data_IF_531370169947
#
_entry.id   IF_531370169947
#
_cell.length_a   1.000
_cell.length_b   1.000
_cell.length_c   1.000
_cell.angle_alpha   90.00
_cell.angle_beta   90.00
_cell.angle_gamma   90.00
#
_symmetry.space_group_name_H-M   'P 1'
#
loop_
_entity.id
_entity.type
_entity.pdbx_description
1 polymer ?
#
# COMPACT_ATOMS: atom_id res chain seq x y z
N UNK A 1 -5.27 -10.38 6.92
CA UNK A 1 -5.00 -11.54 5.59
C UNK A 1 -5.99 -11.66 5.18
N UNK A 2 -6.98 -10.34 4.85
CA UNK A 2 -8.24 -10.12 4.29
C UNK A 2 -7.60 -8.96 2.88
N UNK A 3 -6.97 -8.16 3.12
CA UNK A 3 -6.06 -7.33 2.09
C UNK A 3 -5.91 -8.10 0.44
N UNK A 4 -5.58 -8.95 0.80
CA UNK A 4 -4.74 -9.96 -0.48
C UNK A 4 -6.48 -10.84 -1.49
N UNK A 5 -8.25 -10.28 -0.53
CA UNK A 5 -8.81 -11.43 -1.17
C UNK A 5 -9.86 -10.20 -2.24
N UNK A 6 -9.57 -9.44 -2.57
CA UNK A 6 -10.62 -8.50 -3.47
C UNK A 6 -9.98 -8.02 -4.47
N UNK A 7 -9.26 -9.16 -5.11
CA UNK A 7 -8.74 -8.96 -7.03
C UNK A 7 -8.76 -10.41 -7.30
N UNK A 8 -9.51 -10.73 -7.32
CA UNK A 8 -9.50 -12.75 -7.95
C UNK A 8 -10.23 -11.81 -9.37
N UNK A 9 -9.85 -11.62 -10.26
CA UNK A 9 -9.98 -11.75 -11.49
C UNK A 9 -8.84 -11.39 -12.85
N UNK A 10 -7.83 -12.24 -13.22
CA UNK A 10 -7.27 -11.70 -14.40
C UNK A 10 -5.43 -11.21 -14.52
N UNK A 11 -5.81 -10.37 -13.67
CA UNK A 11 -4.75 -9.45 -13.58
C UNK A 11 -4.00 -9.60 -12.63
N UNK A 12 -3.68 -11.13 -11.55
CA UNK A 12 -2.39 -10.77 -10.67
C UNK A 12 -1.63 -11.57 -11.27
N UNK A 13 -1.01 -12.25 -12.33
CA UNK A 13 -0.25 -12.67 -13.31
C UNK A 13 0.73 -11.40 -13.58
N UNK A 14 0.61 -10.70 -13.28
CA UNK A 14 0.78 -9.26 -14.01
C UNK A 14 1.26 -7.83 -12.81
N UNK A 15 0.81 -8.01 -11.74
CA UNK A 15 1.26 -7.29 -10.48
C UNK A 15 2.26 -6.94 -9.93
N UNK A 16 3.13 -6.20 -9.93
CA UNK A 16 4.09 -6.24 -8.97
C UNK A 16 4.61 -5.10 -7.79
N UNK A 17 4.74 -5.16 -7.00
CA UNK A 17 5.34 -4.86 -5.28
C UNK A 17 6.45 -3.36 -5.72
N UNK A 18 5.94 -2.56 -6.43
CA UNK A 18 7.12 -1.64 -6.57
C UNK A 18 8.12 -1.11 -5.43
N UNK A 19 7.98 -1.28 -4.20
CA UNK A 19 8.86 -1.56 -3.04
C UNK A 19 9.96 -2.52 -2.52
N UNK A 20 9.33 -3.88 -3.50
CA UNK A 20 10.07 -4.87 -3.73
C UNK A 20 11.01 -4.77 -4.58
N UNK A 21 10.49 -4.36 -5.51
CA UNK A 21 11.77 -4.21 -6.66
C UNK A 21 12.85 -2.98 -6.47
N UNK A 22 12.23 -1.92 -5.66
CA UNK A 22 13.02 -1.03 -5.44
C UNK A 22 13.92 -1.55 -4.52
N UNK A 23 14.08 -2.36 -3.46
CA UNK A 23 14.95 -3.60 -2.50
C UNK A 23 15.71 -4.28 -3.27
N UNK A 24 15.36 -5.15 -4.65
CA UNK A 24 15.73 -5.87 -5.25
C UNK A 24 16.96 -4.84 -6.27
N UNK A 25 16.66 -3.86 -6.79
CA UNK A 25 17.32 -2.76 -7.36
C UNK A 25 18.57 -2.30 -6.78
N UNK A 26 18.45 -2.39 -5.28
CA UNK A 26 19.07 -2.18 -4.61
C UNK A 26 20.58 -2.75 -4.06
N UNK A 27 19.71 -3.73 -4.11
CA UNK A 27 20.58 -5.23 -4.05
C UNK A 27 21.74 -5.13 -5.57
N UNK A 28 21.35 -4.70 -6.44
CA UNK A 28 22.07 -4.16 -7.70
C UNK A 28 21.62 -5.62 -8.80
N UNK A 29 20.47 -5.85 -8.47
CA UNK A 29 19.77 -6.92 -9.95
C UNK A 29 18.88 -5.53 -10.29
N UNK A 30 18.95 -6.07 -11.58
CA UNK A 30 18.39 -5.09 -12.99
C UNK A 30 16.82 -5.07 -12.59
N UNK A 31 16.04 -4.06 -12.81
CA UNK A 31 14.87 -3.38 -12.55
C UNK A 31 13.89 -4.64 -13.75
N UNK A 32 14.16 -4.59 -14.68
CA UNK A 32 13.50 -5.24 -15.68
C UNK A 32 13.62 -7.11 -14.93
N UNK A 33 14.64 -7.56 -14.60
CA UNK A 33 14.91 -8.64 -14.09
C UNK A 33 14.22 -9.09 -12.85
N UNK A 34 14.35 -8.42 -11.25
CA UNK A 34 13.66 -8.05 -10.53
C UNK A 34 12.39 -8.04 -10.87
N UNK A 35 11.51 -7.14 -11.59
CA UNK A 35 10.41 -7.04 -11.55
C UNK A 35 9.47 -8.31 -12.06
N UNK A 36 10.42 -9.61 -13.29
CA UNK A 36 9.93 -10.42 -13.86
C UNK A 36 10.10 -12.19 -12.23
N UNK A 37 11.11 -11.82 -11.69
CA UNK A 37 11.03 -12.75 -10.39
C UNK A 37 10.30 -12.41 -10.10
N UNK A 38 10.07 -10.98 -9.27
CA UNK A 38 8.76 -11.20 -8.39
C UNK A 38 7.62 -11.34 -9.07
N UNK A 39 7.50 -11.54 -10.35
CA UNK A 39 6.01 -12.16 -10.98
C UNK A 39 6.06 -13.50 -10.64
N UNK A 40 7.13 -14.57 -10.93
CA UNK A 40 7.18 -15.21 -10.57
C UNK A 40 7.12 -15.92 -8.96
N UNK A 41 7.70 -15.32 -8.20
CA UNK A 41 7.94 -15.28 -7.03
C UNK A 41 6.67 -14.87 -6.16
N UNK A 42 5.58 -14.25 -7.04
CA UNK A 42 4.55 -13.83 -6.08
C UNK A 42 4.68 -12.82 -5.05
N UNK A 43 5.25 -11.78 -5.77
CA UNK A 43 6.33 -10.35 -4.88
C UNK A 43 6.97 -11.00 -3.51
N UNK A 44 7.46 -12.05 -3.34
CA UNK A 44 8.56 -12.86 -2.33
C UNK A 44 9.53 -12.60 -2.70
N UNK A 45 10.39 -11.70 -2.09
CA UNK A 45 12.01 -11.00 -1.96
C UNK A 45 13.07 -12.09 -2.13
N UNK A 46 12.76 -12.91 -1.05
CA UNK A 46 13.63 -14.11 -0.77
C UNK A 46 13.47 -15.12 -1.86
N UNK A 47 12.77 -14.99 -2.30
CA UNK A 47 12.24 -16.52 -3.31
C UNK A 47 12.61 -15.80 -4.65
N UNK A 48 12.28 -14.30 -5.04
CA UNK A 48 12.69 -14.07 -6.21
C UNK A 48 14.29 -13.83 -6.31
N UNK A 49 15.30 -13.74 -5.00
CA UNK A 49 16.30 -13.16 -4.80
C UNK A 49 17.09 -14.64 -5.36
N UNK A 50 15.95 -16.21 -4.80
CA UNK A 50 16.56 -17.77 -5.06
C UNK A 50 16.51 -18.00 -6.90
N UNK A 51 15.62 -17.30 -7.27
CA UNK A 51 15.36 -17.39 -8.58
C UNK A 51 16.17 -16.68 -9.27
N UNK A 52 16.49 -15.18 -9.20
CA UNK A 52 17.25 -14.62 -9.70
C UNK A 52 18.81 -15.38 -10.04
N UNK A 53 19.27 -15.81 -8.74
CA UNK A 53 20.65 -16.33 -8.84
C UNK A 53 20.71 -17.97 -9.28
N UNK A 54 19.62 -18.50 -9.54
CA UNK A 54 19.20 -20.33 -9.91
C UNK A 54 19.23 -20.07 -11.18
N UNK A 55 18.05 -19.39 -11.73
CA UNK A 55 17.40 -19.20 -13.19
C UNK A 55 18.09 -17.93 -13.64
N UNK A 56 18.65 -17.26 -13.99
CA UNK A 56 19.73 -16.09 -14.49
C UNK A 56 19.46 -16.01 -16.09
N UNK A 57 19.59 -17.15 -16.37
CA UNK A 57 19.57 -17.10 -18.11
C UNK A 57 17.83 -17.06 -18.59
N UNK A 58 17.31 -18.62 -17.77
CA UNK A 58 16.27 -18.40 -18.32
C UNK A 58 15.47 -16.81 -18.16
N UNK A 59 15.66 -16.35 -16.92
CA UNK A 59 15.01 -14.45 -16.76
C UNK A 59 15.28 -13.57 -17.95
N UNK A 60 16.56 -13.58 -18.31
CA UNK A 60 17.02 -12.95 -19.19
C UNK A 60 16.74 -13.60 -20.33
N UNK A 61 16.34 -14.13 -21.12
CA UNK A 61 15.80 -14.39 -22.15
C UNK A 61 14.57 -14.33 -22.57
N UNK A 62 13.33 -14.23 -21.13
CA UNK A 62 12.30 -14.07 -21.17
C UNK A 62 11.71 -12.49 -21.25
N UNK A 63 12.97 -11.74 -20.48
CA UNK A 63 12.88 -10.23 -20.81
C UNK A 63 12.33 -9.58 -22.06
N UNK A 64 11.26 -8.77 -22.20
CA UNK A 64 10.39 -7.89 -23.03
C UNK A 64 11.85 -7.42 -23.52
N UNK A 65 12.76 -7.32 -24.87
CA UNK A 65 13.72 -6.45 -25.59
C UNK A 65 13.78 -4.99 -25.61
N UNK A 66 12.56 -4.45 -24.73
CA UNK A 66 12.00 -2.90 -25.30
C UNK A 66 12.48 -2.59 -24.00
N UNK A 67 13.21 -1.30 -23.82
CA UNK A 67 12.86 -0.59 -22.50
C UNK A 67 12.21 0.14 -22.80
N UNK A 68 11.59 -0.12 -21.42
CA UNK A 68 9.86 1.27 -21.10
C UNK A 68 10.23 2.36 -20.94
N UNK A 69 10.33 3.64 -21.69
CA UNK A 69 10.65 4.59 -21.69
C UNK A 69 9.97 5.64 -20.46
N UNK A 70 10.03 5.86 -19.51
CA UNK A 70 9.25 6.59 -18.66
C UNK A 70 9.00 8.26 -19.20
N UNK A 71 7.20 8.29 -19.29
CA UNK A 71 7.05 9.65 -19.14
C UNK A 71 7.48 10.19 -18.17
N UNK A 72 8.20 11.46 -18.72
CA UNK A 72 8.20 12.49 -17.09
C UNK A 72 7.35 13.46 -16.72
N UNK A 73 6.34 13.42 -17.47
CA UNK A 73 5.35 14.11 -17.02
C UNK A 73 4.32 13.39 -16.15
N UNK A 74 3.87 12.52 -16.43
CA UNK A 74 3.27 11.12 -15.70
C UNK A 74 3.67 10.90 -14.26
N UNK A 75 5.26 10.39 -14.17
CA UNK A 75 6.38 10.55 -13.21
C UNK A 75 5.85 11.81 -12.23
N UNK A 76 6.07 13.61 -12.79
CA UNK A 76 5.74 14.77 -12.34
C UNK A 76 4.44 14.96 -11.57
N UNK A 77 3.60 13.57 -12.03
CA UNK A 77 1.91 13.89 -11.85
C UNK A 77 1.56 13.15 -10.01
N UNK A 78 2.91 12.15 -10.63
CA UNK A 78 2.36 11.10 -9.02
C UNK A 78 3.29 11.22 -8.13
N UNK A 79 4.46 12.19 -7.98
CA UNK A 79 5.49 12.84 -6.96
C UNK A 79 4.67 13.66 -6.39
N UNK A 80 3.44 15.02 -7.53
CA UNK A 80 2.63 15.80 -7.21
C UNK A 80 1.36 15.09 -5.95
N UNK A 81 1.45 13.90 -6.17
CA UNK A 81 0.36 13.39 -5.22
C UNK A 81 1.05 13.17 -3.73
N UNK A 82 2.48 13.35 -3.85
CA UNK A 82 3.44 12.90 -2.72
C UNK A 82 3.72 11.38 -2.64
N UNK A 83 3.71 10.77 -3.58
CA UNK A 83 4.22 9.57 -3.78
C UNK A 83 6.11 9.40 -3.71
N UNK A 84 6.55 8.65 -3.57
CA UNK A 84 8.17 8.43 -3.49
C UNK A 84 8.21 8.25 -5.22
N UNK A 85 9.95 8.57 -5.42
CA UNK A 85 10.18 8.71 -6.79
C UNK A 85 10.29 7.64 -7.37
N UNK A 86 11.47 7.14 -6.59
CA UNK A 86 11.26 5.61 -6.91
C UNK A 86 10.44 4.50 -6.92
N UNK A 87 9.54 4.67 -6.31
CA UNK A 87 8.34 3.70 -6.26
C UNK A 87 7.31 3.98 -7.55
N UNK A 88 6.94 5.13 -7.75
CA UNK A 88 6.44 5.93 -8.72
C UNK A 88 7.14 5.73 -10.38
N UNK A 89 8.44 5.17 -10.24
CA UNK A 89 9.02 5.06 -11.91
C UNK A 89 8.98 3.73 -11.79
N UNK A 90 8.99 2.56 -10.39
CA UNK A 90 8.75 1.62 -10.72
C UNK A 90 7.18 0.99 -11.38
N UNK A 91 6.19 1.23 -10.70
CA UNK A 91 5.29 1.42 -10.79
C UNK A 91 4.49 2.55 -12.45
N UNK A 92 5.31 2.96 -12.80
CA UNK A 92 5.48 3.22 -14.01
C UNK A 92 5.19 2.49 -15.42
N UNK A 93 6.45 1.72 -14.51
CA UNK A 93 7.48 0.80 -15.39
C UNK A 93 6.47 -0.64 -15.89
N UNK A 94 6.17 -1.05 -14.69
CA UNK A 94 4.94 -2.10 -14.26
C UNK A 94 3.67 -1.59 -14.98
N UNK A 95 3.30 -0.62 -15.01
CA UNK A 95 2.00 -0.11 -15.38
C UNK A 95 2.06 -0.06 -16.87
N UNK A 96 2.79 0.01 -17.58
CA UNK A 96 3.89 0.09 -19.24
C UNK A 96 2.92 1.60 -19.16
N UNK A 97 3.52 2.50 -18.62
CA UNK A 97 2.94 4.40 -17.93
C UNK A 97 1.56 4.29 -18.22
N UNK A 98 0.72 3.87 -17.50
CA UNK A 98 -0.91 3.90 -17.32
C UNK A 98 -0.99 4.67 -15.97
N UNK A 99 -1.24 6.03 -15.58
CA UNK A 99 -0.98 6.59 -14.56
C UNK A 99 -2.18 5.93 -13.69
N UNK A 100 -3.05 5.81 -14.34
CA UNK A 100 -4.30 4.68 -13.27
C UNK A 100 -3.73 3.28 -12.58
N UNK A 101 -3.64 3.00 -13.40
CA UNK A 101 -2.94 1.49 -12.96
C UNK A 101 -1.20 1.39 -11.83
N UNK A 102 -0.96 2.67 -12.17
CA UNK A 102 0.66 2.80 -11.53
C UNK A 102 -0.31 3.68 -10.43
N UNK A 103 -1.26 3.99 -9.98
CA UNK A 103 -1.70 4.75 -8.91
C UNK A 103 -2.22 3.62 -7.98
N UNK A 104 -3.16 2.86 -8.56
CA UNK A 104 -4.02 1.59 -8.05
C UNK A 104 -2.88 0.60 -7.52
N UNK A 105 -1.71 0.34 -8.12
CA UNK A 105 -0.36 -0.35 -7.53
C UNK A 105 0.55 0.10 -6.60
N UNK A 106 0.53 1.53 -6.25
CA UNK A 106 1.56 2.05 -5.55
C UNK A 106 0.41 2.57 -4.30
N UNK A 107 -1.29 2.81 -4.24
CA UNK A 107 -1.63 2.51 -2.78
C UNK A 107 -1.79 1.03 -2.53
N UNK A 108 -1.99 0.25 -3.34
CA UNK A 108 -1.60 -1.63 -2.66
C UNK A 108 -0.05 -1.51 -2.29
N UNK A 109 0.56 -1.04 -2.63
CA UNK A 109 2.22 -1.14 -1.51
C UNK A 109 1.75 -0.22 -0.69
N UNK A 110 1.24 0.39 0.15
CA UNK A 110 1.59 1.13 1.17
C UNK A 110 1.01 0.47 2.26
N UNK A 111 1.57 -0.74 2.96
CA UNK A 111 1.14 -1.09 4.47
C UNK A 111 1.44 -0.10 5.79
N UNK A 112 1.54 1.52 5.65
CA UNK A 112 1.44 1.68 6.85
C UNK A 112 0.57 3.02 7.09
N UNK A 113 -0.41 3.06 7.79
CA UNK A 113 -1.76 4.35 7.83
C UNK A 113 -0.63 5.41 8.28
N UNK A 114 0.23 5.88 8.74
CA UNK A 114 1.08 7.04 8.62
C UNK A 114 1.21 7.28 7.35
N UNK A 115 1.65 6.72 6.23
CA UNK A 115 2.09 6.86 4.78
C UNK A 115 0.59 7.72 4.55
N UNK A 116 -0.18 6.56 4.35
CA UNK A 116 -1.46 6.41 3.74
C UNK A 116 -2.22 8.09 4.18
N UNK A 117 -2.19 8.48 5.68
CA UNK A 117 -2.97 9.58 6.37
C UNK A 117 -2.04 10.74 5.42
N UNK A 118 -0.93 10.71 5.58
CA UNK A 118 -0.04 11.86 5.21
C UNK A 118 0.17 11.99 3.57
N UNK A 119 -0.38 10.82 2.69
CA UNK A 119 -0.88 11.06 1.18
C UNK A 119 -2.36 12.07 1.39
N UNK A 120 -3.23 11.01 2.26
CA UNK A 120 -4.47 11.73 2.09
C UNK A 120 -4.57 13.09 2.31
N UNK A 121 -3.91 13.65 3.86
CA UNK A 121 -3.89 15.03 3.83
C UNK A 121 -3.10 15.73 3.05
N UNK A 122 -2.29 15.45 2.47
CA UNK A 122 -1.70 16.41 0.93
C UNK A 122 -2.88 16.55 -0.33
N UNK A 123 -2.76 15.37 -0.78
CA UNK A 123 -4.28 15.12 -1.60
C UNK A 123 -5.34 15.98 -1.62
N UNK A 124 -6.03 16.11 -0.34
CA UNK A 124 -7.07 16.92 0.62
C UNK A 124 -6.86 18.69 0.26
N UNK A 125 -5.81 18.60 0.84
CA UNK A 125 -4.51 20.12 0.56
C UNK A 125 -4.98 20.48 -1.01
N UNK A 126 -4.18 19.85 -2.25
CA UNK A 126 -4.48 20.23 -3.35
C UNK A 126 -5.71 20.46 -3.52
N UNK A 127 -6.39 19.44 -3.58
CA UNK A 127 -7.86 19.28 -4.12
C UNK A 127 -8.63 20.94 -3.05
N UNK A 128 -8.42 21.27 -2.20
CA UNK A 128 -8.88 22.32 -1.91
C UNK A 128 -8.23 23.84 -2.34
N UNK A 129 -7.41 23.91 -2.55
CA UNK A 129 -6.66 24.67 -3.38
C UNK A 129 -7.06 25.07 -5.26
N UNK A 130 -7.17 23.83 -5.61
CA UNK A 130 -7.74 23.96 -7.07
C UNK A 130 -9.43 24.49 -6.84
N UNK A 131 -10.12 24.35 -5.76
CA UNK A 131 -11.08 24.75 -5.94
C UNK A 131 -11.39 26.23 -5.45
N UNK A 132 -10.31 27.08 -4.70
CA UNK A 132 -10.30 28.94 -4.72
C UNK A 132 -9.34 29.25 -4.97
N UNK A 133 -9.18 29.50 -6.25
CA UNK A 133 -8.65 30.62 -6.53
C UNK A 133 -9.54 31.22 -8.28
N UNK A 134 -10.08 31.66 -8.41
CA UNK A 134 -10.43 33.21 -9.14
C UNK A 134 -10.19 34.48 -8.78
N UNK A 135 -9.78 34.55 -7.29
CA UNK A 135 -9.49 36.47 -7.22
C UNK A 135 -8.57 36.30 -5.80
N UNK A 136 -7.10 36.15 -6.20
CA UNK A 136 -5.86 36.81 -5.54
C UNK A 136 -4.96 37.01 -6.17
N UNK A 137 -4.29 38.38 -5.85
CA UNK A 137 -3.62 38.58 -6.84
C UNK A 137 -2.27 38.37 -6.83
N UNK A 138 -1.51 37.42 -7.67
CA UNK A 138 -0.12 36.69 -7.80
C UNK A 138 1.10 37.94 -7.27
N UNK A 139 1.68 36.95 -6.46
CA UNK A 139 2.73 37.79 -5.96
C UNK A 139 3.90 36.30 -6.71
N UNK A 140 4.60 36.33 -7.36
CA UNK A 140 6.33 35.98 -7.88
C UNK A 140 6.67 34.60 -7.73
N UNK A 141 6.57 33.50 -8.81
CA UNK A 141 7.55 33.44 -9.48
C UNK A 141 8.07 32.28 -8.44
N UNK A 142 8.58 30.52 -8.69
CA UNK A 142 9.74 29.55 -8.98
C UNK A 142 9.07 29.02 -10.54
N UNK A 143 10.08 29.55 -11.66
CA UNK A 143 10.62 28.60 -12.44
C UNK A 143 9.12 27.40 -12.75
N UNK A 144 8.79 27.77 -14.36
CA UNK A 144 8.63 26.73 -15.55
C UNK A 144 8.84 25.08 -14.98
N UNK A 145 7.40 24.79 -15.23
CA UNK A 145 7.31 23.34 -15.93
C UNK A 145 5.58 23.97 -16.07
N UNK A 146 4.78 23.39 -17.13
CA UNK A 146 3.74 23.47 -17.47
C UNK A 146 2.98 22.28 -16.51
N UNK A 147 1.99 22.91 -15.07
CA UNK A 147 1.33 22.29 -14.33
C UNK A 147 0.42 21.44 -15.12
N UNK A 148 0.98 19.78 -15.31
CA UNK A 148 0.03 18.74 -15.85
C UNK A 148 -0.81 18.90 -14.77
N UNK A 149 -1.96 19.59 -14.68
CA UNK A 149 -2.77 19.30 -13.82
C UNK A 149 -3.57 17.79 -13.75
N UNK A 150 -3.60 16.91 -12.69
CA UNK A 150 -4.23 15.71 -12.82
C UNK A 150 -5.64 16.13 -12.80
N UNK A 151 -6.28 15.36 -13.51
CA UNK A 151 -7.72 15.40 -13.82
C UNK A 151 -8.25 14.88 -12.65
N UNK A 152 -9.42 15.95 -12.11
CA UNK A 152 -10.03 16.37 -10.55
C UNK A 152 -10.98 14.37 -10.27
N UNK A 153 -11.22 14.34 -11.39
CA UNK A 153 -11.96 12.68 -10.74
C UNK A 153 -10.34 11.25 -10.28
N UNK A 154 -9.51 11.46 -11.05
CA UNK A 154 -8.07 10.71 -10.71
C UNK A 154 -8.20 11.22 -9.20
N UNK A 155 -7.79 12.53 -8.40
CA UNK A 155 -7.92 12.89 -7.29
C UNK A 155 -8.73 12.58 -6.75
N UNK A 156 -10.30 12.56 -6.72
CA UNK A 156 -11.29 12.44 -6.42
C UNK A 156 -10.77 10.18 -5.85
N UNK A 157 -10.62 10.02 -6.83
CA UNK A 157 -10.01 8.66 -7.03
C UNK A 157 -9.64 8.06 -5.38
N UNK A 158 -8.17 8.72 -5.68
CA UNK A 158 -7.42 8.62 -4.39
C UNK A 158 -8.10 8.71 -3.23
N UNK A 159 -8.63 9.93 -3.49
CA UNK A 159 -9.25 10.29 -2.04
C UNK A 159 -10.02 9.40 -1.16
N UNK A 160 -10.82 9.02 -2.32
CA UNK A 160 -11.66 7.86 -1.93
C UNK A 160 -11.74 6.50 -1.20
N UNK A 161 -10.33 6.00 -2.11
CA UNK A 161 -9.57 4.45 -1.78
C UNK A 161 -8.45 4.95 -0.75
N UNK A 162 -8.21 6.00 0.03
CA UNK A 162 -7.34 6.30 0.93
C UNK A 162 -8.28 6.01 2.24
N UNK A 163 -9.39 6.68 2.07
CA UNK A 163 -10.16 6.88 2.85
C UNK A 163 -11.34 5.23 3.32
N UNK A 164 -11.19 4.72 2.15
CA UNK A 164 -12.07 3.51 2.13
C UNK A 164 -11.15 2.72 3.10
N UNK A 165 -9.15 2.48 2.93
CA UNK A 165 -8.82 1.68 3.46
C UNK A 165 -8.27 2.22 4.86
N UNK A 166 -7.95 3.52 5.14
CA UNK A 166 -8.33 3.81 6.75
C UNK A 166 -9.41 3.32 7.59
N UNK A 167 -10.25 3.52 6.90
CA UNK A 167 -11.67 3.20 7.91
C UNK A 167 -11.71 1.76 7.96
N UNK A 168 -11.16 0.91 6.39
CA UNK A 168 -11.19 -0.53 6.89
C UNK A 168 -9.82 -0.68 8.47
N UNK A 169 -8.60 0.21 8.07
CA UNK A 169 -7.54 0.06 9.38
C UNK A 169 -8.41 0.24 10.95
N UNK A 170 -9.16 1.15 10.88
CA UNK A 170 -9.81 1.55 12.33
C UNK A 170 -11.09 0.33 12.80
N UNK A 171 -12.05 0.33 11.77
CA UNK A 171 -12.60 -1.06 11.99
C UNK A 171 -12.11 -2.23 12.43
N UNK A 172 -10.96 -2.60 11.67
CA UNK A 172 -10.05 -3.87 12.13
C UNK A 172 -9.42 -3.59 13.99
N UNK A 173 -9.26 -2.57 14.31
CA UNK A 173 -8.44 -1.81 15.71
C UNK A 173 -9.86 -1.85 16.51
N UNK A 174 -11.15 -1.36 15.94
CA UNK A 174 -12.33 -1.41 17.01
C UNK A 174 -12.60 -3.01 17.57
N UNK A 175 -12.78 -3.86 16.46
CA UNK A 175 -12.67 -5.26 16.36
C UNK A 175 -11.45 -6.17 17.39
N UNK A 176 -10.50 -5.41 17.17
CA UNK A 176 -9.77 -6.29 17.72
C UNK A 176 -10.13 -5.39 19.66
N UNK A 177 -9.87 -5.11 19.56
CA UNK A 177 -10.47 -4.14 21.24
C UNK A 177 -10.81 -4.42 21.75
N UNK A 178 -12.23 -4.90 21.09
CA UNK A 178 -13.76 -6.26 21.59
C UNK A 178 -13.07 -7.25 22.01
N UNK A 179 -12.62 -7.85 21.19
CA UNK A 179 -12.24 -9.48 21.13
C UNK A 179 -10.91 -9.02 22.82
N UNK A 180 -10.21 -8.05 22.81
CA UNK A 180 -9.45 -8.27 23.93
C UNK A 180 -10.45 -7.84 25.46
N UNK A 181 -11.42 -7.13 25.58
CA UNK A 181 -12.04 -7.28 26.75
C UNK A 181 -12.83 -8.67 27.09
N UNK A 182 -12.90 -9.38 26.17
CA UNK A 182 -14.13 -10.29 26.68
C UNK A 182 -13.66 -12.26 27.29
N UNK A 183 -12.44 -12.35 26.56
CA UNK A 183 -12.30 -13.62 27.27
C UNK A 183 -10.84 -13.90 28.06
N UNK A 184 -9.95 -12.58 28.96
CA UNK A 184 -9.39 -12.76 29.43
C UNK A 184 -9.61 -12.44 31.10
N UNK A 185 -10.97 -11.62 30.81
CA UNK A 185 -11.75 -10.92 32.61
C UNK A 185 -12.10 -12.15 33.28
N UNK A 186 -12.47 -13.44 32.22
CA UNK A 186 -13.39 -14.66 33.39
C UNK A 186 -12.28 -15.17 33.60
N UNK A 187 -10.96 -15.52 33.07
CA UNK A 187 -9.95 -16.93 33.75
C UNK A 187 -9.02 -15.76 35.13
N UNK A 188 -9.03 -14.86 35.17
CA UNK A 188 -7.87 -14.48 36.57
C UNK A 188 -9.09 -13.89 37.44
N UNK A 189 -10.50 -14.86 37.92
CA UNK A 189 -10.60 -14.61 39.30
C UNK A 189 -9.26 -14.70 40.31
N UNK A 190 -9.28 -13.08 41.00
CA UNK A 190 -8.36 -13.46 42.18
C UNK A 190 -8.40 -14.64 43.15
N UNK A 191 -7.86 -15.00 43.67
CA UNK A 191 -7.74 -16.52 44.62
C UNK A 191 -8.70 -16.19 45.48
N UNK A 192 -8.97 -15.17 46.08
CA UNK A 192 -10.18 -15.45 47.16
C UNK A 192 -11.37 -15.07 46.52
N UNK A 193 -12.36 -14.86 45.27
CA UNK A 193 -13.48 -14.98 44.51
C UNK A 193 -13.52 -16.14 43.98
N UNK A 194 -12.26 -17.00 43.72
CA UNK A 194 -12.43 -18.43 43.46
C UNK A 194 -12.71 -19.40 44.54
N UNK A 195 -11.86 -19.08 45.69
CA UNK A 195 -12.15 -19.86 46.94
C UNK A 195 -13.54 -19.98 47.32
N UNK A 196 -14.08 -18.51 47.50
CA UNK A 196 -15.36 -18.70 47.53
C UNK A 196 -16.17 -19.66 46.76
N UNK A 197 -16.33 -19.51 45.82
CA UNK A 197 -16.94 -20.22 44.63
C UNK A 197 -16.73 -21.91 45.11
N UNK A 198 -15.49 -22.06 45.67
CA UNK A 198 -15.28 -23.52 45.64
C UNK A 198 -15.81 -24.13 46.78
N UNK A 199 -15.95 -23.18 47.49
CA UNK A 199 -16.30 -23.20 48.93
C UNK A 199 -17.82 -23.46 49.10
N UNK A 200 -18.88 -22.97 48.14
CA UNK A 200 -20.03 -23.06 48.09
C UNK A 200 -20.55 -23.91 47.05
N UNK A 201 -19.94 -24.51 46.04
CA UNK A 201 -20.07 -25.46 45.34
C UNK A 201 -19.88 -26.83 47.04
N UNK A 202 -18.77 -26.90 46.87
CA UNK A 202 -18.27 -28.14 48.13
C UNK A 202 -19.33 -28.22 49.14
N UNK A 203 -20.27 -26.80 50.04
CA UNK A 203 -21.42 -27.32 50.23
C UNK A 203 -22.11 -27.42 50.12
N UNK A 204 -22.61 -27.28 48.82
CA UNK A 204 -23.43 -28.40 47.69
C UNK A 204 -23.84 -29.21 47.33
N UNK A 205 -22.42 -29.72 47.25
CA UNK A 205 -22.26 -31.50 47.26
C UNK A 205 -21.72 -31.83 48.45
N UNK A 206 -21.71 -30.90 50.01
CA UNK A 206 -22.28 -32.07 51.03
C UNK A 206 -23.42 -32.38 51.78
N UNK A 207 -24.63 -31.98 50.88
CA UNK A 207 -26.24 -32.05 51.50
C UNK A 207 -26.70 -33.19 50.03
#
# INVERSE_FOLDING_TARGET
MERRLKRSNSKDCTWVNPRSVCSLNDMGFESGLATLALQRANNDILKAVELLQTESDELDGALPRLPVTIDKTKLAQLLQLGFHENDSRVALENASNNIEEAIDSLMCAIDSEEELTTILKHVERMAKTGGQNRDGPSTSTASGQTEAALPAPLIEAVINHARDEIETYKAYERFNSDLNMSDMEYLDLPLIKEEKILTEYFNMLQQ
#
